data_IF_131971611522
#
_entry.id   IF_131971611522
#
_cell.length_a   1.000
_cell.length_b   1.000
_cell.length_c   1.000
_cell.angle_alpha   90.00
_cell.angle_beta   90.00
_cell.angle_gamma   90.00
#
_symmetry.space_group_name_H-M   'P 1'
#
loop_
_entity.id
_entity.type
_entity.pdbx_description
1 polymer ?
#
# COMPACT_ATOMS: atom_id res chain seq x y z
N UNK A 1 -0.22 21.56 -16.58
CA UNK A 1 -0.94 20.17 -15.75
C UNK A 1 -0.06 18.69 -16.37
N UNK A 2 -0.06 19.00 -17.46
CA UNK A 2 0.65 17.97 -18.14
C UNK A 2 2.02 17.58 -18.03
N UNK A 3 2.34 18.43 -18.03
CA UNK A 3 4.17 18.95 -17.62
C UNK A 3 4.92 18.48 -16.27
N UNK A 4 3.88 19.08 -15.32
CA UNK A 4 4.08 19.04 -13.90
C UNK A 4 3.83 17.44 -13.23
N UNK A 5 2.71 16.62 -13.99
CA UNK A 5 2.54 15.49 -13.72
C UNK A 5 4.07 14.35 -14.35
N UNK A 6 4.49 14.54 -15.42
CA UNK A 6 5.37 13.99 -15.83
C UNK A 6 6.65 14.22 -15.14
N UNK A 7 7.13 15.83 -14.64
CA UNK A 7 8.14 16.09 -14.15
C UNK A 7 8.30 14.99 -12.41
N UNK A 8 7.10 15.07 -12.18
CA UNK A 8 6.98 14.28 -10.87
C UNK A 8 7.21 13.36 -10.52
N UNK A 9 6.56 12.34 -11.88
CA UNK A 9 6.80 10.83 -12.03
C UNK A 9 8.18 10.60 -12.19
N UNK A 10 9.06 11.47 -13.18
CA UNK A 10 10.51 11.32 -13.17
C UNK A 10 11.53 11.74 -12.07
N UNK A 11 11.01 12.73 -10.99
CA UNK A 11 11.72 12.80 -10.11
C UNK A 11 11.37 11.64 -9.09
N UNK A 12 10.27 10.90 -8.73
CA UNK A 12 9.75 9.96 -7.76
C UNK A 12 10.60 8.62 -8.46
N UNK A 13 10.65 8.53 -9.70
CA UNK A 13 11.27 7.34 -10.14
C UNK A 13 12.77 7.45 -10.02
N UNK A 14 13.55 8.40 -10.44
CA UNK A 14 15.04 9.16 -9.86
C UNK A 14 15.23 8.84 -8.51
N UNK A 15 14.16 8.60 -7.60
CA UNK A 15 14.37 8.82 -6.21
C UNK A 15 14.22 7.11 -6.14
N UNK A 16 13.39 6.32 -6.56
CA UNK A 16 12.96 5.13 -6.13
C UNK A 16 13.81 3.97 -7.13
N UNK A 17 14.39 4.46 -7.91
CA UNK A 17 15.39 3.43 -8.71
C UNK A 17 16.51 2.88 -8.44
N UNK A 18 17.41 4.24 -7.85
CA UNK A 18 18.62 4.13 -7.16
C UNK A 18 18.40 3.53 -5.32
N UNK A 19 17.57 3.30 -4.99
CA UNK A 19 17.12 3.07 -3.54
C UNK A 19 16.85 1.83 -4.10
N UNK A 20 16.12 1.36 -4.50
CA UNK A 20 16.01 0.04 -5.11
C UNK A 20 16.42 -1.00 -5.29
N UNK A 21 17.67 -0.18 -6.18
CA UNK A 21 18.30 -1.26 -6.70
C UNK A 21 19.94 -1.27 -6.03
N UNK A 22 19.96 -0.17 -5.02
CA UNK A 22 21.39 -0.27 -4.11
C UNK A 22 21.21 -1.36 -3.51
N UNK A 23 23.00 -2.07 -3.11
CA UNK A 23 23.12 -3.13 -2.59
C UNK A 23 22.27 -3.51 -1.17
N UNK A 24 22.42 -2.40 -0.12
CA UNK A 24 21.49 -2.69 0.93
C UNK A 24 20.39 -2.32 0.78
N UNK A 25 19.23 -3.00 1.80
CA UNK A 25 18.10 -2.32 1.78
C UNK A 25 17.41 -1.46 2.28
N UNK A 26 18.27 -1.19 3.45
CA UNK A 26 18.23 0.09 4.36
C UNK A 26 17.82 1.42 3.44
N UNK A 27 18.41 1.59 2.47
CA UNK A 27 17.72 3.62 1.64
C UNK A 27 16.85 3.13 1.26
N UNK A 28 15.61 2.32 0.64
CA UNK A 28 14.38 1.74 -0.03
C UNK A 28 13.79 1.95 1.24
N UNK A 29 13.68 1.11 2.51
CA UNK A 29 13.50 1.21 4.14
C UNK A 29 12.79 2.39 4.37
N UNK A 30 14.15 3.04 4.45
CA UNK A 30 13.90 4.71 4.57
C UNK A 30 13.12 5.51 3.96
N UNK A 31 13.33 5.43 2.09
CA UNK A 31 12.01 6.16 1.62
C UNK A 31 10.99 5.79 1.88
N UNK A 32 10.44 4.44 1.67
CA UNK A 32 9.47 4.04 2.36
C UNK A 32 8.36 4.29 3.45
N UNK A 33 9.54 4.44 4.46
CA UNK A 33 9.12 5.21 6.02
C UNK A 33 8.60 6.18 5.95
N UNK A 34 9.45 7.08 4.85
CA UNK A 34 9.62 8.80 4.90
C UNK A 34 8.10 8.78 3.89
N UNK A 35 7.51 8.25 3.06
CA UNK A 35 6.28 8.11 2.70
C UNK A 35 4.63 7.76 3.44
N UNK A 36 5.30 6.58 4.14
CA UNK A 36 3.85 6.40 4.70
C UNK A 36 4.21 7.16 5.92
N UNK A 37 5.01 7.49 6.52
CA UNK A 37 4.98 8.52 7.75
C UNK A 37 3.94 9.92 6.84
N UNK A 38 4.23 10.53 6.27
CA UNK A 38 3.61 11.73 5.39
C UNK A 38 2.10 11.22 5.48
N UNK A 39 2.24 9.54 4.56
CA UNK A 39 0.66 9.02 4.52
C UNK A 39 -0.20 8.75 5.68
N UNK A 40 0.71 8.80 6.65
CA UNK A 40 -0.11 8.98 7.92
C UNK A 40 -0.57 10.20 8.87
N UNK A 41 0.05 10.96 8.03
CA UNK A 41 -0.53 12.15 8.91
C UNK A 41 -1.86 12.68 7.85
N UNK A 42 -1.35 12.23 6.68
CA UNK A 42 -3.34 12.19 5.88
C UNK A 42 -4.25 11.30 6.69
N UNK A 43 -3.80 10.19 6.69
CA UNK A 43 -4.66 9.22 7.69
C UNK A 43 -5.53 10.10 8.83
N UNK A 44 -4.45 10.50 9.42
CA UNK A 44 -4.86 11.57 10.81
C UNK A 44 -6.01 12.20 10.13
N UNK A 45 -5.80 13.15 9.51
CA UNK A 45 -6.77 14.10 8.57
C UNK A 45 -8.06 13.64 7.92
N UNK A 46 -7.80 12.54 8.05
CA UNK A 46 -9.08 11.47 7.32
C UNK A 46 -9.83 11.38 8.61
N UNK A 47 -9.42 10.90 9.88
CA UNK A 47 -9.96 10.52 11.14
C UNK A 47 -10.33 12.05 11.71
N UNK A 48 -10.40 12.86 11.30
CA UNK A 48 -10.97 14.26 12.18
C UNK A 48 -9.51 15.23 12.74
N UNK A 49 -8.83 14.53 12.55
CA UNK A 49 -7.71 15.30 13.35
C UNK A 49 -7.20 16.87 12.85
N UNK A 50 -7.12 18.21 13.30
CA UNK A 50 -6.52 19.03 12.64
C UNK A 50 -5.30 19.89 13.28
N UNK A 51 -4.72 21.01 12.21
CA UNK A 51 -3.81 21.54 12.80
C UNK A 51 -2.53 20.75 12.77
N UNK A 52 -1.35 21.32 12.40
CA UNK A 52 0.07 20.62 12.10
C UNK A 52 0.16 19.93 13.29
N UNK A 53 0.07 20.36 14.15
CA UNK A 53 0.39 19.48 15.86
C UNK A 53 0.05 17.80 16.09
N UNK A 54 -1.31 17.55 15.53
CA UNK A 54 -1.64 16.59 15.73
C UNK A 54 -1.34 15.76 14.67
N UNK A 55 -1.18 16.23 13.72
CA UNK A 55 -1.16 15.46 12.03
C UNK A 55 0.53 15.22 12.06
N UNK A 56 1.62 15.71 12.69
CA UNK A 56 2.70 15.79 12.93
C UNK A 56 2.80 14.65 13.97
N UNK A 57 2.07 15.08 14.95
CA UNK A 57 2.42 13.98 16.26
C UNK A 57 2.05 11.85 15.85
N UNK A 58 0.89 12.21 15.06
CA UNK A 58 0.89 11.10 14.66
C UNK A 58 1.64 10.20 13.48
N UNK A 59 2.28 11.32 12.69
CA UNK A 59 3.21 11.52 11.47
C UNK A 59 4.65 10.40 12.26
N UNK A 60 5.12 11.44 13.24
CA UNK A 60 6.36 11.01 14.20
C UNK A 60 6.03 9.86 14.40
N UNK A 61 5.31 9.64 15.80
CA UNK A 61 4.77 8.42 16.53
C UNK A 61 5.24 7.51 15.52
N UNK A 62 4.27 6.77 14.59
CA UNK A 62 4.35 6.63 13.08
C UNK A 62 5.18 6.13 13.04
N UNK A 63 6.59 6.81 12.12
CA UNK A 63 8.03 6.91 12.03
C UNK A 63 8.86 6.67 13.50
N UNK A 64 8.84 6.87 14.21
CA UNK A 64 9.38 6.30 15.53
C UNK A 64 9.38 4.76 15.53
N UNK A 65 8.41 4.44 15.64
CA UNK A 65 7.97 2.64 16.00
C UNK A 65 8.51 2.15 14.76
N UNK A 66 8.70 2.70 13.21
CA UNK A 66 8.96 2.39 12.38
C UNK A 66 10.36 2.03 12.09
N UNK A 67 11.10 2.94 12.94
CA UNK A 67 12.65 3.18 12.60
C UNK A 67 12.93 2.09 13.67
N UNK A 68 12.13 2.18 15.19
CA UNK A 68 12.74 1.29 16.36
C UNK A 68 12.66 -0.65 15.55
N UNK A 69 11.47 -0.66 14.95
CA UNK A 69 11.12 -2.11 13.99
C UNK A 69 12.14 -1.58 12.88
N UNK A 70 12.88 -0.90 12.25
CA UNK A 70 13.86 -1.40 11.46
C UNK A 70 15.00 -1.43 11.94
N UNK A 71 15.29 -0.78 12.71
CA UNK A 71 16.37 -1.17 13.76
C UNK A 71 17.10 -2.37 14.19
N UNK A 72 15.83 -3.20 14.49
CA UNK A 72 15.34 -4.77 15.02
C UNK A 72 15.99 -5.69 13.75
N UNK A 73 15.16 -5.21 12.76
CA UNK A 73 15.84 -5.72 11.49
C UNK A 73 17.39 -6.14 11.03
N UNK A 74 17.51 -4.51 11.08
CA UNK A 74 19.03 -4.46 10.95
C UNK A 74 20.16 -5.37 11.83
N UNK A 75 20.01 -5.45 13.29
CA UNK A 75 20.46 -6.45 13.94
C UNK A 75 19.98 -7.80 13.72
N UNK A 76 19.17 -7.75 13.26
CA UNK A 76 18.85 -9.29 12.83
C UNK A 76 19.49 -9.76 11.11
N UNK A 77 20.64 -8.67 10.46
CA UNK A 77 20.80 -8.73 9.58
C UNK A 77 19.87 -8.98 8.42
N UNK A 78 18.83 -8.56 8.57
CA UNK A 78 17.43 -8.48 7.76
C UNK A 78 16.99 -10.08 7.49
N UNK A 79 17.34 -10.85 8.48
CA UNK A 79 16.71 -12.15 8.81
C UNK A 79 15.65 -11.94 9.42
N UNK A 80 14.42 -12.54 8.53
CA UNK A 80 13.09 -12.59 9.06
C UNK A 80 13.28 -14.44 9.81
N UNK A 81 12.09 -14.41 10.37
CA UNK A 81 11.65 -15.92 11.10
C UNK A 81 10.58 -16.38 9.91
N UNK A 82 10.64 -17.64 10.23
CA UNK A 82 9.99 -17.97 9.29
C UNK A 82 8.57 -18.41 9.55
N UNK A 83 8.24 -18.26 10.49
CA UNK A 83 6.76 -17.61 10.47
C UNK A 83 6.38 -16.69 9.99
N UNK A 84 6.80 -15.52 9.62
CA UNK A 84 6.73 -14.26 8.86
C UNK A 84 5.80 -14.71 7.86
N UNK A 85 5.89 -15.74 7.03
CA UNK A 85 5.53 -16.42 6.23
C UNK A 85 3.85 -16.24 5.99
N UNK A 86 3.53 -17.29 7.76
CA UNK A 86 2.49 -17.86 7.91
C UNK A 86 1.45 -16.39 8.46
N UNK A 87 2.62 -15.29 8.76
CA UNK A 87 1.88 -14.41 9.38
C UNK A 87 1.19 -13.07 8.07
N UNK A 88 1.60 -13.06 7.06
CA UNK A 88 1.35 -12.46 5.68
C UNK A 88 0.47 -13.06 5.32
N UNK A 89 0.38 -14.43 5.09
CA UNK A 89 -1.05 -15.33 5.27
C UNK A 89 -1.91 -14.83 5.94
N UNK A 90 -1.95 -14.93 6.93
CA UNK A 90 -2.72 -14.43 7.82
C UNK A 90 -3.48 -12.74 7.11
N UNK A 91 -2.59 -12.00 7.28
CA UNK A 91 -2.92 -10.58 7.38
C UNK A 91 -3.50 -10.39 5.94
N UNK A 92 -3.45 -11.20 4.86
CA UNK A 92 -3.60 -11.18 3.49
C UNK A 92 -5.21 -11.55 3.31
N UNK A 93 -5.58 -12.85 4.18
CA UNK A 93 -7.01 -13.78 4.13
C UNK A 93 -7.40 -12.64 5.07
N UNK A 94 -7.14 -11.77 6.29
CA UNK A 94 -7.74 -11.25 6.99
C UNK A 94 -8.86 -9.89 6.37
N UNK A 95 -7.66 -9.10 5.33
CA UNK A 95 -7.83 -8.33 4.32
C UNK A 95 -8.76 -8.72 3.19
N UNK A 96 -8.78 -9.98 2.30
CA UNK A 96 -9.65 -10.25 1.86
C UNK A 96 -11.02 -10.67 2.47
N UNK A 97 -10.68 -10.98 3.81
CA UNK A 97 -12.15 -11.30 4.53
C UNK A 97 -12.96 -9.95 4.60
N UNK A 98 -12.32 -8.91 5.00
CA UNK A 98 -12.32 -7.45 5.40
C UNK A 98 -13.12 -6.55 4.25
N UNK A 99 -12.68 -6.98 3.00
CA UNK A 99 -12.84 -6.77 1.95
C UNK A 99 -14.39 -7.42 0.94
N UNK A 100 -14.43 -8.72 1.65
CA UNK A 100 -15.80 -9.36 1.12
C UNK A 100 -16.98 -9.06 2.21
N UNK A 101 -16.29 -8.70 3.45
CA UNK A 101 -17.40 -8.14 4.41
C UNK A 101 -18.14 -6.53 4.35
N UNK A 102 -16.75 -6.08 3.88
CA UNK A 102 -17.29 -4.34 3.87
C UNK A 102 -17.65 -4.09 2.34
N UNK A 103 -17.61 -4.58 0.87
CA UNK A 103 -18.01 -3.96 0.15
C UNK A 103 -19.66 -4.03 -0.58
N UNK A 104 -20.12 -4.91 -0.09
CA UNK A 104 -21.66 -5.13 -0.41
C UNK A 104 -22.54 -3.95 0.63
N UNK A 105 -21.81 -3.59 1.56
CA UNK A 105 -22.03 -2.72 2.51
C UNK A 105 -22.23 -1.52 2.37
N UNK A 106 -20.96 -1.39 1.63
CA UNK A 106 -19.92 -0.10 1.23
C UNK A 106 -20.58 1.03 2.41
N UNK A 107 -20.17 0.76 3.28
CA UNK A 107 -20.37 1.83 4.22
C UNK A 107 -18.94 1.67 5.33
N UNK A 108 -19.06 2.82 6.24
CA UNK A 108 -18.05 2.21 6.59
C UNK A 108 -18.75 1.81 8.26
N UNK A 109 -18.19 0.80 9.12
CA UNK A 109 -18.75 0.53 10.32
C UNK A 109 -18.74 1.39 11.95
N UNK A 110 -19.86 1.80 12.83
CA UNK A 110 -20.05 2.73 13.51
C UNK A 110 -18.55 2.80 14.34
N UNK A 111 -18.06 1.47 14.66
CA UNK A 111 -17.03 1.66 15.56
C UNK A 111 -15.74 1.57 15.05
N UNK A 112 -15.53 2.62 13.23
CA UNK A 112 -14.79 3.25 12.77
C UNK A 112 -14.79 4.82 12.69
N UNK A 113 -16.24 5.13 12.95
CA UNK A 113 -16.40 6.70 12.97
C UNK A 113 -15.90 6.83 14.26
N UNK A 114 -15.39 6.52 15.17
CA UNK A 114 -14.24 7.45 16.22
C UNK A 114 -13.10 7.39 15.82
N UNK A 115 -12.66 8.31 15.75
CA UNK A 115 -11.24 9.17 15.06
C UNK A 115 -10.00 8.24 15.32
N UNK A 116 -9.89 7.88 17.27
CA UNK A 116 -8.79 7.06 17.50
C UNK A 116 -8.95 5.88 16.48
N UNK A 117 -10.06 5.17 16.56
CA UNK A 117 -10.23 3.90 15.91
C UNK A 117 -9.54 3.84 14.21
N UNK A 118 -9.89 5.10 13.64
CA UNK A 118 -10.04 4.84 12.36
C UNK A 118 -8.22 4.72 11.92
N UNK A 119 -8.01 6.17 13.21
CA UNK A 119 -6.50 6.30 13.22
C UNK A 119 -5.50 5.11 13.40
N UNK A 120 -5.58 4.44 14.77
CA UNK A 120 -5.54 3.21 15.09
C UNK A 120 -4.98 1.68 13.93
N UNK A 121 -6.77 2.10 13.22
CA UNK A 121 -6.78 1.05 11.65
C UNK A 121 -5.56 1.62 10.72
N UNK A 122 -5.47 2.82 10.56
CA UNK A 122 -4.36 3.78 9.38
C UNK A 122 -2.94 3.23 9.87
N UNK A 123 -2.66 3.56 10.68
CA UNK A 123 -1.70 3.24 11.53
C UNK A 123 -1.14 1.57 11.81
N UNK A 124 -2.12 0.72 11.79
CA UNK A 124 -1.76 -0.76 11.69
C UNK A 124 -1.26 -1.09 10.21
N UNK A 125 -2.52 -0.82 9.65
CA UNK A 125 -2.24 -0.40 8.06
C UNK A 125 -0.71 -0.33 7.09
N UNK A 126 -0.68 0.93 7.35
CA UNK A 126 0.92 1.43 7.32
C UNK A 126 1.90 0.93 7.56
N UNK A 127 1.77 0.59 8.88
CA UNK A 127 3.15 -0.44 9.19
C UNK A 127 3.05 -1.52 8.69
N UNK A 128 2.20 -2.41 8.49
CA UNK A 128 2.21 -3.95 7.86
C UNK A 128 2.68 -3.58 5.99
N UNK A 129 1.96 -2.28 6.07
CA UNK A 129 2.35 -2.52 4.32
C UNK A 129 3.78 -1.94 4.31
N UNK A 130 4.32 -1.01 4.92
CA UNK A 130 5.38 -0.64 4.60
C UNK A 130 6.68 -1.62 5.58
N UNK A 131 6.11 -2.37 6.15
CA UNK A 131 7.08 -3.78 6.61
C UNK A 131 6.91 -4.86 5.75
N UNK A 132 5.70 -4.59 4.90
CA UNK A 132 5.95 -5.85 3.44
C UNK A 132 6.51 -5.29 2.75
N UNK A 133 6.68 -3.46 2.65
CA UNK A 133 7.70 -3.84 1.22
C UNK A 133 8.68 -3.70 1.72
N UNK A 134 9.60 -3.25 2.59
CA UNK A 134 11.02 -3.80 3.41
C UNK A 134 11.70 -5.42 3.00
N UNK A 135 10.39 -6.17 3.35
CA UNK A 135 10.72 -7.41 2.97
C UNK A 135 10.80 -7.38 1.88
N UNK A 136 9.67 -7.63 0.53
CA UNK A 136 9.55 -7.46 -0.18
C UNK A 136 11.08 -7.62 -1.25
N UNK A 137 11.31 -6.25 -0.78
CA UNK A 137 12.90 -5.77 -1.04
C UNK A 137 13.74 -6.74 -0.28
N UNK A 138 13.90 -7.13 0.58
CA UNK A 138 14.89 -8.04 1.48
C UNK A 138 14.85 -8.93 0.75
N UNK A 139 13.84 -9.45 -0.13
CA UNK A 139 13.83 -10.90 -1.29
C UNK A 139 14.19 -10.37 -2.35
N UNK A 140 14.56 -9.17 -2.52
CA UNK A 140 15.26 -9.09 -4.15
C UNK A 140 14.40 -7.70 -4.79
N UNK A 141 15.40 -7.03 -4.94
CA UNK A 141 14.98 -5.58 -6.38
C UNK A 141 14.24 -6.17 -7.28
N UNK A 142 14.52 -6.95 -8.25
CA UNK A 142 13.81 -7.46 -9.38
C UNK A 142 12.59 -8.57 -8.88
N UNK A 143 12.14 -8.77 -7.71
CA UNK A 143 11.09 -9.26 -6.98
C UNK A 143 9.93 -8.43 -6.35
N UNK A 144 10.64 -7.33 -5.74
CA UNK A 144 9.85 -6.06 -5.32
C UNK A 144 9.10 -5.85 -7.28
N UNK A 145 10.24 -5.48 -7.77
CA UNK A 145 9.60 -4.61 -9.18
C UNK A 145 8.79 -5.46 -9.50
N UNK A 146 8.46 -6.99 -9.68
CA UNK A 146 7.88 -7.59 -10.16
C UNK A 146 6.15 -7.31 -9.39
N UNK A 147 6.22 -7.26 -8.33
CA UNK A 147 5.15 -6.97 -7.89
C UNK A 147 4.38 -5.46 -8.03
N UNK A 148 5.54 -4.74 -7.99
CA UNK A 148 5.30 -3.23 -7.93
C UNK A 148 4.05 -3.09 -9.60
N UNK A 149 5.29 -4.03 -10.41
CA UNK A 149 4.33 -3.94 -12.04
C UNK A 149 2.85 -4.83 -12.18
N UNK A 150 2.98 -5.91 -11.45
CA UNK A 150 1.60 -6.32 -11.23
C UNK A 150 0.86 -5.31 -10.85
N UNK A 151 0.97 -4.62 -9.76
CA UNK A 151 -0.09 -3.33 -9.48
C UNK A 151 -0.48 -2.63 -10.61
N UNK A 152 0.87 -2.35 -11.38
CA UNK A 152 0.78 -1.38 -12.35
C UNK A 152 -0.38 -2.13 -13.83
N UNK A 153 -0.02 -3.36 -13.98
CA UNK A 153 -0.81 -4.22 -15.16
C UNK A 153 -2.45 -3.93 -14.69
N UNK A 154 -2.43 -4.49 -13.11
CA UNK A 154 -3.86 -4.39 -12.67
C UNK A 154 -4.67 -3.29 -12.74
N UNK A 155 -4.01 -1.88 -12.52
CA UNK A 155 -4.68 -0.71 -12.92
C UNK A 155 -4.44 -0.33 -14.04
N UNK A 156 -3.61 -0.59 -15.59
CA UNK A 156 -3.90 -0.28 -16.88
C UNK A 156 -5.17 -1.23 -17.08
N UNK A 157 -5.10 -2.79 -16.51
CA UNK A 157 -6.44 -3.49 -16.94
C UNK A 157 -7.53 -3.10 -16.80
N UNK A 158 -7.30 -2.78 -15.52
CA UNK A 158 -8.96 -2.46 -14.62
C UNK A 158 -9.22 -1.53 -16.14
N UNK A 159 -8.85 -0.09 -16.00
CA UNK A 159 -9.20 0.74 -16.67
C UNK A 159 -9.41 0.64 -17.75
N UNK A 160 -8.63 -0.09 -18.79
CA UNK A 160 -9.08 -0.52 -20.23
C UNK A 160 -10.35 -1.16 -20.43
N UNK A 161 -10.18 -2.31 -19.46
CA UNK A 161 -11.37 -3.19 -19.32
C UNK A 161 -12.73 -2.61 -18.92
N UNK A 162 -12.64 -1.94 -18.21
CA UNK A 162 -13.54 -0.79 -17.51
C UNK A 162 -14.21 0.10 -18.36
N UNK A 163 -13.47 0.37 -19.20
CA UNK A 163 -13.83 1.66 -19.96
C UNK A 163 -14.53 0.63 -21.21
N UNK A 164 -13.54 -0.41 -21.52
CA UNK A 164 -14.35 -1.08 -22.90
C UNK A 164 -15.84 -2.29 -22.79
N UNK A 165 -15.70 -2.68 -21.36
CA UNK A 165 -17.13 -3.36 -20.77
C UNK A 165 -17.71 -3.01 -19.64
N UNK A 166 -17.59 -1.56 -19.11
CA UNK A 166 -17.92 -1.98 -18.31
C UNK A 166 -19.11 -1.30 -17.80
N UNK A 167 -20.31 -2.14 -17.94
CA UNK A 167 -21.79 -1.28 -17.50
C UNK A 167 -22.20 -1.51 -16.58
N UNK A 168 -21.89 -2.72 -15.78
CA UNK A 168 -21.87 -3.22 -14.43
C UNK A 168 -20.78 -2.64 -13.23
N UNK A 169 -21.60 -1.19 -12.38
CA UNK A 169 -20.37 -0.94 -11.56
C UNK A 169 -20.08 -1.79 -10.00
N UNK A 170 -18.87 -2.09 -9.53
CA UNK A 170 -18.26 -2.59 -8.70
C UNK A 170 -19.44 -1.86 -7.32
N UNK A 171 -18.96 -0.55 -6.82
CA UNK A 171 -19.41 -0.38 -5.75
C UNK A 171 -20.00 1.58 -5.77
N UNK A 172 -20.92 1.69 -6.46
CA UNK A 172 -21.11 3.39 -6.83
C UNK A 172 -21.01 4.06 -5.57
N UNK A 173 -21.58 3.55 -4.49
CA UNK A 173 -21.43 4.38 -3.51
C UNK A 173 -19.74 5.10 -3.11
N UNK A 174 -19.06 3.89 -3.09
CA UNK A 174 -17.71 4.33 -2.65
C UNK A 174 -16.69 4.80 -3.63
N UNK A 175 -17.31 4.43 -4.98
CA UNK A 175 -16.14 4.84 -6.24
C UNK A 175 -16.94 4.53 -7.54
N UNK A 176 -17.91 5.27 -7.93
CA UNK A 176 -18.17 5.71 -9.38
C UNK A 176 -17.48 5.23 -10.49
N UNK A 177 -16.67 5.34 -10.58
CA UNK A 177 -15.51 4.90 -11.80
C UNK A 177 -15.72 3.18 -11.80
N UNK A 178 -15.20 2.81 -10.64
CA UNK A 178 -15.42 1.37 -11.02
C UNK A 178 -16.13 0.36 -11.32
N UNK A 179 -16.11 -0.61 -12.06
CA UNK A 179 -16.83 -1.56 -12.82
C UNK A 179 -16.56 -2.66 -12.57
N UNK A 180 -17.37 -3.86 -12.83
CA UNK A 180 -16.83 -5.18 -12.40
C UNK A 180 -16.35 -5.77 -13.54
N UNK A 181 -16.53 -5.60 -14.31
CA UNK A 181 -15.53 -5.94 -15.96
C UNK A 181 -14.19 -5.36 -15.67
N UNK A 182 -14.11 -4.44 -15.26
CA UNK A 182 -12.55 -3.98 -15.04
C UNK A 182 -11.90 -4.68 -13.82
N UNK A 183 -12.99 -4.56 -12.68
CA UNK A 183 -12.17 -6.02 -11.78
C UNK A 183 -12.06 -7.04 -12.46
N UNK A 184 -12.47 -8.08 -12.97
CA UNK A 184 -12.17 -9.15 -13.53
C UNK A 184 -10.97 -9.15 -15.00
N UNK A 185 -10.82 -7.97 -15.60
CA UNK A 185 -9.81 -8.24 -16.24
C UNK A 185 -8.50 -7.56 -15.96
N UNK A 186 -8.37 -7.21 -14.58
CA UNK A 186 -7.26 -6.93 -13.65
C UNK A 186 -7.38 -8.28 -13.00
N UNK A 187 -7.74 -9.45 -12.47
CA UNK A 187 -7.46 -10.38 -11.71
C UNK A 187 -6.60 -11.06 -13.37
N UNK A 188 -7.76 -11.44 -14.11
CA UNK A 188 -7.69 -12.28 -15.65
C UNK A 188 -5.42 -11.54 -16.13
N UNK A 189 -5.49 -10.25 -16.01
CA UNK A 189 -4.39 -9.88 -16.37
C UNK A 189 -3.36 -9.82 -15.66
N UNK A 190 -3.22 -10.09 -14.20
CA UNK A 190 -2.33 -10.42 -13.37
C UNK A 190 -1.95 -11.63 -13.33
N UNK A 191 -3.00 -12.37 -13.29
CA UNK A 191 -3.13 -14.14 -13.19
C UNK A 191 -1.66 -14.37 -14.44
N UNK A 192 -2.16 -13.93 -15.40
CA UNK A 192 -1.56 -13.98 -16.42
C UNK A 192 0.03 -13.26 -16.36
N UNK A 193 0.59 -12.26 -16.05
CA UNK A 193 1.47 -11.38 -16.03
C UNK A 193 2.39 -12.85 -14.61
N UNK A 194 1.54 -13.00 -13.43
CA UNK A 194 2.12 -13.62 -12.94
C UNK A 194 2.62 -15.09 -13.00
N UNK A 195 1.85 -15.78 -14.03
CA UNK A 195 2.20 -17.07 -14.54
C UNK A 195 3.35 -17.21 -15.88
N UNK A 196 3.87 -16.12 -16.31
CA UNK A 196 4.85 -15.94 -17.23
C UNK A 196 6.16 -14.86 -16.66
N UNK A 197 5.85 -14.61 -15.48
CA UNK A 197 7.26 -13.96 -14.58
C UNK A 197 7.45 -14.71 -13.19
#
# INVERSE_FOLDING_TARGET
MLRQRVLTALVLMALLLPTLFWRDPLPFALLALAFCAVGMGEWARLAGYQGLSALSFWALLWAAIAAALLWLLQQQAWQMASAWRWFWLACSMAWLLALGLSLPKARLPAALRHPLALTLLGFLLLQAAWLALVQLRVQGALFMLSLLALVWVADIAAYFGGRAWGRSKLAPSISPGKTRAGAWTALIATLFYAAVC
#
